data_IF_959138198130
#
_entry.id   IF_959138198130
#
_cell.length_a   1.000
_cell.length_b   1.000
_cell.length_c   1.000
_cell.angle_alpha   90.00
_cell.angle_beta   90.00
_cell.angle_gamma   90.00
#
_symmetry.space_group_name_H-M   'P 1'
#
loop_
_entity.id
_entity.type
_entity.pdbx_description
1 polymer ?
#
# COMPACT_ATOMS: atom_id res chain seq x y z
N UNK A 1 54.19 45.28 -19.21
CA UNK A 1 53.10 43.39 -19.16
C UNK A 1 52.17 43.26 -19.29
N UNK A 2 51.18 42.89 -19.89
CA UNK A 2 49.96 42.62 -19.70
C UNK A 2 49.60 41.63 -19.26
N UNK A 3 48.93 41.74 -17.86
CA UNK A 3 47.90 40.86 -16.84
C UNK A 3 47.05 39.77 -17.52
N UNK A 4 46.67 38.33 -17.36
CA UNK A 4 46.18 37.89 -18.78
C UNK A 4 44.74 37.77 -18.02
N UNK A 5 43.74 38.20 -18.78
CA UNK A 5 42.00 38.01 -18.09
C UNK A 5 41.54 36.78 -17.57
N UNK A 6 40.42 37.41 -16.58
CA UNK A 6 39.89 36.81 -15.39
C UNK A 6 38.78 35.65 -16.72
N UNK A 7 39.11 34.37 -15.82
CA UNK A 7 38.27 33.39 -16.54
C UNK A 7 37.40 33.72 -16.31
N UNK A 8 35.99 33.64 -16.74
CA UNK A 8 34.53 33.19 -16.60
C UNK A 8 34.68 31.85 -16.27
N UNK A 9 33.93 31.21 -15.41
CA UNK A 9 33.35 29.64 -15.26
C UNK A 9 32.52 29.62 -14.50
N UNK A 10 31.80 29.63 -16.02
CA UNK A 10 30.59 28.53 -15.78
C UNK A 10 30.08 27.85 -15.07
N UNK A 11 28.87 28.54 -13.97
CA UNK A 11 28.22 27.43 -13.06
C UNK A 11 27.57 25.83 -13.86
N UNK A 12 28.60 25.09 -13.57
CA UNK A 12 28.21 23.25 -13.99
C UNK A 12 26.90 23.04 -13.23
N UNK A 13 25.91 23.41 -13.56
CA UNK A 13 24.64 22.98 -13.12
C UNK A 13 24.55 21.33 -12.94
N UNK A 14 24.61 20.98 -11.80
CA UNK A 14 25.29 19.58 -11.66
C UNK A 14 23.34 18.63 -12.36
N UNK A 15 23.58 18.00 -13.26
CA UNK A 15 22.67 17.47 -13.79
C UNK A 15 22.31 16.17 -12.56
N UNK A 16 20.99 16.03 -11.80
CA UNK A 16 20.82 14.98 -11.04
C UNK A 16 19.82 13.84 -12.45
N UNK A 17 20.31 12.93 -12.12
CA UNK A 17 19.61 11.57 -13.08
C UNK A 17 18.48 11.55 -13.07
N UNK A 18 17.54 11.76 -14.06
CA UNK A 18 16.24 11.55 -14.62
C UNK A 18 15.98 10.57 -13.71
N UNK A 19 15.71 9.86 -12.61
CA UNK A 19 15.13 8.86 -12.43
C UNK A 19 13.98 8.11 -13.21
N UNK A 20 14.36 7.01 -13.98
CA UNK A 20 12.77 6.62 -14.26
C UNK A 20 11.80 6.37 -14.08
N UNK A 21 10.72 7.91 -14.95
CA UNK A 21 9.25 7.28 -14.13
C UNK A 21 8.32 5.64 -13.78
N UNK A 22 8.57 5.19 -12.68
CA UNK A 22 7.91 4.38 -12.28
C UNK A 22 6.98 3.96 -12.81
N UNK A 23 6.45 2.81 -13.99
CA UNK A 23 5.24 2.55 -14.63
C UNK A 23 4.60 1.09 -14.02
N UNK A 24 3.30 1.13 -13.14
CA UNK A 24 2.64 0.26 -12.66
C UNK A 24 2.52 -1.06 -13.25
N UNK A 25 3.27 -1.66 -14.50
CA UNK A 25 2.97 -2.83 -15.30
C UNK A 25 1.59 -2.92 -15.77
N UNK A 26 1.49 -4.18 -16.62
CA UNK A 26 0.02 -4.06 -17.13
C UNK A 26 -1.38 -4.31 -16.14
N UNK A 27 -1.05 -4.98 -14.62
CA UNK A 27 -1.48 -4.83 -13.71
C UNK A 27 -2.45 -3.49 -13.04
N UNK A 28 -1.38 -2.69 -13.04
CA UNK A 28 -1.72 -1.44 -12.89
C UNK A 28 -1.83 -0.83 -11.59
N UNK A 29 -2.39 0.08 -11.23
CA UNK A 29 -2.53 0.42 -9.52
C UNK A 29 -3.89 -0.26 -9.54
N UNK A 30 -3.61 -1.17 -7.99
CA UNK A 30 -4.95 -1.45 -7.20
C UNK A 30 -6.09 0.04 -6.82
N UNK A 31 -7.35 -0.11 -6.71
CA UNK A 31 -8.28 0.52 -7.48
C UNK A 31 -8.68 1.31 -5.61
N UNK A 32 -8.78 2.71 -5.67
CA UNK A 32 -8.59 3.21 -4.45
C UNK A 32 -10.17 3.16 -4.33
N UNK A 33 -9.87 2.34 -2.53
CA UNK A 33 -11.20 1.63 -1.74
C UNK A 33 -11.29 3.55 -1.35
N UNK A 34 -12.99 4.09 -1.38
CA UNK A 34 -13.24 5.36 -1.07
C UNK A 34 -14.72 4.63 0.46
N UNK A 35 -13.94 4.96 1.58
CA UNK A 35 -14.35 4.84 2.98
C UNK A 35 -14.52 5.83 3.79
N UNK A 36 -15.49 5.66 4.78
CA UNK A 36 -15.45 6.44 5.88
C UNK A 36 -14.47 6.05 6.76
N UNK A 37 -13.91 7.26 7.17
CA UNK A 37 -12.68 7.13 8.11
C UNK A 37 -13.54 6.83 9.42
N UNK A 38 -14.64 7.28 9.79
CA UNK A 38 -15.08 6.73 11.20
C UNK A 38 -15.13 5.44 10.98
N UNK A 39 -15.27 4.14 9.71
CA UNK A 39 -15.70 3.03 9.54
C UNK A 39 -13.91 2.56 9.42
N UNK A 40 -12.83 2.98 9.24
CA UNK A 40 -11.49 2.67 9.04
C UNK A 40 -11.16 2.43 11.00
N UNK A 41 -11.56 3.83 11.64
CA UNK A 41 -11.60 4.02 13.10
C UNK A 41 -11.84 2.97 13.68
N UNK A 42 -13.25 2.42 13.29
CA UNK A 42 -13.88 1.28 14.11
C UNK A 42 -13.38 -0.23 13.56
N UNK A 43 -12.76 0.05 12.49
CA UNK A 43 -12.43 -1.47 12.34
C UNK A 43 -10.49 -1.46 12.96
N UNK A 44 -10.24 -0.47 12.93
CA UNK A 44 -8.61 -0.16 13.81
C UNK A 44 -8.74 -0.53 15.16
N UNK A 45 -9.73 0.02 15.92
CA UNK A 45 -10.32 -0.19 17.46
C UNK A 45 -10.36 -1.61 17.59
N UNK A 46 -10.61 -2.68 16.74
CA UNK A 46 -10.85 -4.04 17.09
C UNK A 46 -9.83 -4.86 17.28
N UNK A 47 -9.26 -5.30 19.02
CA UNK A 47 -8.17 -5.74 19.35
C UNK A 47 -8.37 -7.06 19.80
N UNK A 48 -7.26 -7.87 19.93
CA UNK A 48 -7.59 -9.49 20.63
C UNK A 48 -8.81 -10.07 19.91
N UNK A 49 -9.51 -10.76 20.39
CA UNK A 49 -10.66 -11.70 19.85
C UNK A 49 -11.33 -10.99 19.48
N UNK A 50 -11.19 -9.69 19.28
CA UNK A 50 -12.57 -8.79 18.08
C UNK A 50 -12.35 -8.45 16.85
N UNK A 51 -11.01 -8.72 16.54
CA UNK A 51 -10.27 -8.45 15.23
C UNK A 51 -11.25 -9.21 14.13
N UNK A 52 -11.54 -8.86 13.33
CA UNK A 52 -12.13 -9.45 12.04
C UNK A 52 -10.85 -10.10 11.44
N UNK A 53 -11.56 -11.91 10.82
CA UNK A 53 -10.49 -12.04 9.49
C UNK A 53 -10.68 -11.33 8.43
N UNK A 54 -9.46 -10.72 8.08
CA UNK A 54 -9.57 -10.50 6.57
C UNK A 54 -10.10 -11.49 5.43
N UNK A 55 -9.41 -12.37 5.59
CA UNK A 55 -9.97 -13.68 4.34
C UNK A 55 -11.05 -14.00 4.36
N UNK A 56 -11.99 -14.24 5.75
CA UNK A 56 -12.97 -14.92 5.73
C UNK A 56 -14.19 -14.08 5.15
N UNK A 57 -13.84 -12.25 5.60
CA UNK A 57 -14.87 -11.46 5.12
C UNK A 57 -14.69 -10.90 3.64
N UNK A 58 -13.21 -10.77 3.36
CA UNK A 58 -12.93 -10.38 1.92
C UNK A 58 -12.54 -11.44 0.44
N UNK A 59 -12.67 -12.64 1.00
CA UNK A 59 -12.54 -14.06 -0.21
C UNK A 59 -13.05 -14.75 0.04
N UNK A 60 -14.07 -14.45 1.27
CA UNK A 60 -15.23 -15.63 1.43
C UNK A 60 -14.34 -16.55 2.55
N UNK A 61 -15.06 -17.90 2.74
CA UNK A 61 -14.56 -18.58 4.19
C UNK A 61 -13.17 -19.04 3.94
N UNK A 62 -12.99 -18.60 5.41
CA UNK A 62 -11.97 -19.03 5.46
C UNK A 62 -11.09 -20.25 6.03
N UNK A 63 -9.68 -20.63 5.07
CA UNK A 63 -9.68 -21.72 5.05
C UNK A 63 -8.89 -22.48 6.59
N UNK A 64 -8.87 -21.45 7.52
CA UNK A 64 -8.03 -21.89 8.64
C UNK A 64 -9.27 -21.73 9.82
N UNK A 65 -10.60 -22.14 9.45
CA UNK A 65 -11.83 -22.28 10.59
C UNK A 65 -11.73 -22.49 11.76
N UNK A 66 -10.75 -23.20 12.08
CA UNK A 66 -10.88 -24.22 13.05
C UNK A 66 -9.70 -23.64 14.31
N UNK A 67 -8.70 -23.02 13.22
CA UNK A 67 -7.22 -22.36 13.97
C UNK A 67 -7.18 -20.94 13.96
N UNK A 68 -7.98 -20.40 13.32
CA UNK A 68 -7.91 -18.99 13.43
C UNK A 68 -8.23 -17.93 14.08
N UNK A 69 -7.41 -17.46 14.78
CA UNK A 69 -7.44 -16.66 15.84
C UNK A 69 -8.24 -15.20 15.87
N UNK A 70 -9.05 -15.01 14.66
CA UNK A 70 -9.49 -13.85 14.00
C UNK A 70 -11.05 -14.20 14.02
N UNK A 71 -12.37 -13.37 14.05
CA UNK A 71 -13.44 -13.26 14.01
C UNK A 71 -14.21 -13.73 12.90
N UNK A 72 -15.38 -15.03 12.73
CA UNK A 72 -15.87 -15.01 11.50
C UNK A 72 -17.30 -15.02 11.78
N UNK A 73 -17.75 -15.19 13.04
CA UNK A 73 -19.46 -15.15 13.01
C UNK A 73 -19.88 -13.62 12.83
N UNK A 74 -19.38 -12.97 13.06
CA UNK A 74 -20.05 -11.25 12.97
C UNK A 74 -20.20 -10.62 11.49
N UNK A 75 -21.54 -9.98 11.54
CA UNK A 75 -21.77 -9.78 10.54
C UNK A 75 -21.72 -8.21 10.25
N UNK A 76 -19.90 -7.90 9.35
CA UNK A 76 -19.68 -6.54 9.49
C UNK A 76 -20.67 -5.46 8.50
N UNK A 77 -20.63 -4.58 8.62
CA UNK A 77 -21.46 -3.57 7.91
C UNK A 77 -20.61 -3.73 6.23
N UNK A 78 -21.23 -3.32 5.29
CA UNK A 78 -20.79 -2.76 4.17
C UNK A 78 -19.84 -2.04 4.44
N UNK A 79 -19.50 -0.36 5.01
CA UNK A 79 -18.32 -0.17 5.48
C UNK A 79 -17.00 -0.74 6.02
N UNK A 80 -17.68 -1.25 7.08
CA UNK A 80 -16.54 -1.80 7.47
C UNK A 80 -15.64 -3.13 6.76
N UNK A 81 -16.76 -3.61 6.19
CA UNK A 81 -16.34 -4.60 4.96
C UNK A 81 -14.93 -3.26 4.02
N UNK A 82 -15.39 -2.54 3.45
CA UNK A 82 -14.54 -1.35 2.66
C UNK A 82 -13.55 -1.21 3.60
N UNK A 83 -13.62 -0.53 4.49
CA UNK A 83 -12.48 -0.42 6.08
C UNK A 83 -11.51 -1.54 5.47
N UNK A 84 -12.19 -2.71 6.19
CA UNK A 84 -10.99 -3.94 5.97
C UNK A 84 -10.04 -4.02 5.03
N UNK A 85 -11.18 -3.86 3.73
CA UNK A 85 -10.30 -3.81 2.56
C UNK A 85 -9.12 -3.12 2.09
N UNK A 86 -9.69 -1.71 2.34
CA UNK A 86 -8.48 -0.26 2.59
C UNK A 86 -7.45 -1.11 3.38
N UNK A 87 -7.47 -0.79 4.43
CA UNK A 87 -6.35 -1.75 5.37
C UNK A 87 -6.02 -2.95 4.83
N UNK A 88 -6.21 -4.10 4.84
CA UNK A 88 -5.70 -5.26 4.06
C UNK A 88 -4.68 -4.31 3.28
N UNK A 89 -5.04 -3.59 2.26
CA UNK A 89 -4.12 -3.13 1.12
C UNK A 89 -2.93 -2.48 1.69
N UNK A 90 -2.90 -2.00 2.63
CA UNK A 90 -1.85 -1.36 3.22
C UNK A 90 -0.61 -2.25 3.61
N UNK A 91 -0.99 -4.18 3.62
CA UNK A 91 0.24 -5.15 3.67
C UNK A 91 0.30 -5.20 2.40
N UNK A 92 1.94 -4.77 1.98
CA UNK A 92 2.13 -5.11 0.54
C UNK A 92 2.34 -6.59 0.50
N UNK A 93 1.21 -7.02 -1.13
CA UNK A 93 1.05 -8.43 -1.60
C UNK A 93 2.79 -8.39 -2.11
N UNK A 94 3.05 -10.13 -1.33
CA UNK A 94 4.45 -10.35 -1.84
C UNK A 94 4.94 -11.07 -2.76
N UNK A 95 3.55 -11.03 -3.95
CA UNK A 95 3.89 -11.51 -5.11
C UNK A 95 3.82 -9.87 -6.04
N UNK A 96 3.50 -8.37 -5.71
CA UNK A 96 3.72 -7.25 -6.03
C UNK A 96 3.11 -7.08 -7.69
N UNK A 97 3.58 -6.87 -8.61
CA UNK A 97 2.81 -6.35 -10.05
C UNK A 97 3.05 -8.27 -10.59
N UNK A 98 3.21 -8.92 -10.23
CA UNK A 98 3.08 -10.76 -10.60
C UNK A 98 1.94 -11.07 -10.30
N UNK A 99 1.37 -10.74 -8.99
CA UNK A 99 0.68 -11.12 -8.79
C UNK A 99 -0.42 -11.45 -9.75
N UNK A 100 -1.05 -13.04 -9.39
CA UNK A 100 -2.15 -13.63 -10.43
C UNK A 100 -3.27 -13.70 -9.66
N UNK A 101 -3.62 -13.62 -8.89
CA UNK A 101 -4.58 -13.86 -7.98
C UNK A 101 -5.51 -12.48 -7.92
N UNK A 102 -6.26 -12.36 -8.76
CA UNK A 102 -8.11 -11.53 -9.19
C UNK A 102 -8.25 -11.21 -7.40
N UNK A 103 -8.73 -11.72 -6.91
CA UNK A 103 -9.38 -11.52 -5.45
C UNK A 103 -8.33 -11.13 -4.01
N UNK A 104 -7.02 -10.80 -5.01
CA UNK A 104 -5.89 -10.41 -3.39
C UNK A 104 -6.55 -9.24 -2.83
N UNK A 105 -6.11 -9.37 -1.63
CA UNK A 105 -6.84 -8.19 -0.98
C UNK A 105 -5.46 -7.40 -0.38
N UNK A 106 -4.28 -7.37 -0.43
CA UNK A 106 -2.70 -6.93 -0.37
C UNK A 106 -2.89 -5.74 -1.46
N UNK A 107 -1.71 -4.84 -1.36
CA UNK A 107 -1.40 -3.74 -2.02
C UNK A 107 -0.36 -4.24 -2.81
N UNK A 108 -0.75 -3.81 -4.12
CA UNK A 108 0.39 -4.25 -5.70
C UNK A 108 1.29 -3.34 -5.68
N UNK A 109 0.93 -1.84 -4.87
CA UNK A 109 1.36 -0.38 -5.50
C UNK A 109 3.09 -0.38 -5.39
N UNK A 110 4.00 -1.31 -4.73
CA UNK A 110 4.97 -0.95 -4.30
C UNK A 110 5.84 -0.74 -5.87
N UNK A 111 6.28 0.58 -5.78
CA UNK A 111 7.25 1.48 -6.67
C UNK A 111 7.27 2.80 -6.20
N UNK A 112 6.11 3.69 -6.34
CA UNK A 112 6.25 5.03 -6.14
C UNK A 112 5.95 5.35 -4.59
N UNK A 113 5.49 4.84 -3.73
CA UNK A 113 5.48 5.40 -2.65
C UNK A 113 5.95 5.12 -1.37
N UNK A 114 7.56 4.14 -1.55
CA UNK A 114 8.30 3.63 -0.70
C UNK A 114 10.04 4.41 -0.50
N UNK A 115 9.95 5.67 -1.72
CA UNK A 115 10.58 6.56 -2.01
C UNK A 115 10.66 7.71 -1.29
N UNK A 116 9.23 8.01 -1.16
CA UNK A 116 8.78 9.59 -0.94
C UNK A 116 8.42 9.56 0.71
N UNK A 117 7.79 8.27 1.08
CA UNK A 117 7.64 8.07 2.59
C UNK A 117 8.46 7.74 3.76
N UNK A 118 9.38 7.71 3.54
CA UNK A 118 10.05 7.32 5.29
C UNK A 118 9.75 6.41 5.73
N UNK A 119 8.78 5.62 6.02
CA UNK A 119 7.77 5.23 7.09
C UNK A 119 8.52 3.94 7.36
N UNK A 120 9.15 3.81 8.68
CA UNK A 120 9.74 2.41 8.81
C UNK A 120 8.95 1.76 9.28
N UNK A 121 8.52 0.64 8.87
CA UNK A 121 7.81 -0.20 9.74
C UNK A 121 8.09 -0.94 10.85
N UNK A 122 6.82 -0.04 11.51
CA UNK A 122 6.94 -0.76 13.55
C UNK A 122 6.11 -1.76 13.43
#
# INVERSE_FOLDING_TARGET
MPLPPKQDKTTVRNKTPTQPAWSPGPRGLDQPITVNVQAVENVKRRAGDDKLCNNHFLRGPCTRMDICPFVHNCKPTAEELRALAMLSRQNPCTSGQDCDVEDCIYGHHLGAWLLEAGVARQ
#
